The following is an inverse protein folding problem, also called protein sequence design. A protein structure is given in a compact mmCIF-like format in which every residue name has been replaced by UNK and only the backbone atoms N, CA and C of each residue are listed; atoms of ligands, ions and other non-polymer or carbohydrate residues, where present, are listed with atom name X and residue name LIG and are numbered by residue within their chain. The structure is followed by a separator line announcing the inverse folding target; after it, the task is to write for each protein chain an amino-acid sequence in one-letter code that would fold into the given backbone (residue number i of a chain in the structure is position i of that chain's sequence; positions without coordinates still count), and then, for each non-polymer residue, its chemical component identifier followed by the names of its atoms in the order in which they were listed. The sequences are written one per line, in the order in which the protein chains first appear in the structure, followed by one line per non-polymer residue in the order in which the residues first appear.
data_IF_190904398732
#
_entry.id   IF_190904398732
#
_cell.length_a   1.000
_cell.length_b   1.000
_cell.length_c   1.000
_cell.angle_alpha   90.00
_cell.angle_beta   90.00
_cell.angle_gamma   90.00
#
_symmetry.space_group_name_H-M   'P 1'
#
loop_
_entity.id
_entity.type
_entity.pdbx_description
1 polymer ?
#
# COMPACT_ATOMS: atom_id res chain seq x y z
N UNK A 1 9.82 49.09 42.31
CA UNK A 1 8.84 47.92 41.27
C UNK A 1 8.70 47.10 41.59
N UNK A 2 7.55 47.07 42.56
CA UNK A 2 7.06 45.43 43.10
C UNK A 2 6.27 44.66 41.63
N UNK A 3 6.98 43.32 42.07
CA UNK A 3 6.64 42.49 40.80
C UNK A 3 5.23 42.10 41.23
N UNK A 4 4.34 41.82 40.06
CA UNK A 4 2.57 41.77 40.29
C UNK A 4 3.01 40.45 39.83
N UNK A 5 2.28 39.26 40.95
CA UNK A 5 2.27 38.03 40.30
C UNK A 5 1.12 37.37 40.04
N UNK A 6 0.10 38.23 40.32
CA UNK A 6 -1.44 38.15 39.12
C UNK A 6 -1.81 39.43 38.86
N UNK A 7 -2.47 38.71 37.39
CA UNK A 7 -3.64 39.96 36.70
C UNK A 7 -4.97 39.46 36.50
N UNK A 8 -5.84 40.06 36.60
CA UNK A 8 -7.27 39.52 36.72
C UNK A 8 -7.06 39.46 34.80
N UNK A 9 -7.80 38.35 34.22
CA UNK A 9 -7.94 38.45 32.62
C UNK A 9 -9.69 37.94 32.59
N UNK A 10 -10.27 38.59 31.70
CA UNK A 10 -11.36 38.32 31.44
C UNK A 10 -11.26 37.01 29.72
N UNK A 11 -11.76 35.91 30.19
CA UNK A 11 -11.90 35.08 28.74
C UNK A 11 -13.36 34.81 28.08
N UNK A 12 -13.34 34.74 27.03
CA UNK A 12 -14.29 34.48 26.67
C UNK A 12 -14.89 33.06 26.49
N UNK A 13 -15.93 32.28 27.33
CA UNK A 13 -15.88 30.95 27.66
C UNK A 13 -17.25 30.75 26.33
N UNK A 14 -17.11 29.87 25.63
CA UNK A 14 -18.31 29.51 24.17
C UNK A 14 -19.30 29.15 25.40
N UNK A 15 -20.47 29.63 24.30
CA UNK A 15 -21.86 29.44 25.15
C UNK A 15 -22.15 27.76 24.45
N UNK A 16 -23.43 27.97 25.52
CA UNK A 16 -23.76 26.30 25.06
C UNK A 16 -24.15 26.03 23.50
N UNK A 17 -24.67 26.74 23.08
CA UNK A 17 -24.81 26.91 21.50
C UNK A 17 -24.03 26.66 21.10
N UNK A 18 -22.43 27.51 21.04
CA UNK A 18 -21.09 27.36 20.76
C UNK A 18 -20.80 25.91 20.72
N UNK A 19 -20.59 25.38 22.03
CA UNK A 19 -20.21 23.90 22.00
C UNK A 19 -21.06 22.91 21.44
N UNK A 20 -22.29 22.59 21.24
CA UNK A 20 -23.12 22.13 20.65
C UNK A 20 -22.70 21.70 19.04
N UNK A 21 -22.48 23.45 18.67
CA UNK A 21 -22.04 23.50 17.25
C UNK A 21 -21.17 22.82 17.00
N UNK A 22 -20.18 23.26 17.68
CA UNK A 22 -18.50 23.02 17.75
C UNK A 22 -18.28 20.86 17.72
N UNK A 23 -19.16 20.62 18.40
CA UNK A 23 -19.34 18.77 18.94
C UNK A 23 -19.99 18.71 17.54
N UNK A 24 -21.09 18.96 16.80
CA UNK A 24 -21.54 18.76 15.60
C UNK A 24 -20.73 18.56 14.53
N UNK A 25 -19.76 19.87 14.71
CA UNK A 25 -18.94 19.83 13.38
C UNK A 25 -17.52 19.00 13.62
N UNK A 26 -17.57 18.43 14.92
CA UNK A 26 -16.35 17.60 15.02
C UNK A 26 -17.04 16.38 14.70
N UNK A 27 -17.98 15.94 15.50
CA UNK A 27 -18.53 14.75 14.79
C UNK A 27 -18.52 14.29 13.51
N UNK A 28 -19.23 15.60 12.64
CA UNK A 28 -19.76 15.32 11.19
C UNK A 28 -18.13 14.96 10.56
N UNK A 29 -17.35 16.05 10.71
CA UNK A 29 -16.08 15.91 9.92
C UNK A 29 -15.25 14.18 10.28
N UNK A 30 -15.46 14.22 11.48
CA UNK A 30 -14.89 12.48 11.83
C UNK A 30 -15.78 11.68 11.28
N UNK A 31 -17.13 11.60 10.88
CA UNK A 31 -17.80 11.01 10.22
C UNK A 31 -17.36 10.58 8.76
N UNK A 32 -17.13 11.81 8.29
CA UNK A 32 -16.84 12.03 6.68
C UNK A 32 -15.24 11.10 6.28
N UNK A 33 -14.18 11.53 7.37
CA UNK A 33 -13.16 11.35 7.31
C UNK A 33 -13.22 9.79 7.47
N UNK A 34 -13.64 9.12 8.08
CA UNK A 34 -13.88 7.80 8.42
C UNK A 34 -14.81 6.99 6.82
N UNK A 35 -15.57 7.77 6.80
CA UNK A 35 -16.79 6.58 5.47
C UNK A 35 -15.61 7.32 4.14
N UNK A 36 -14.82 8.40 4.57
CA UNK A 36 -13.63 8.43 3.12
C UNK A 36 -12.22 7.79 3.30
N UNK A 37 -12.23 7.44 4.06
CA UNK A 37 -10.99 6.55 4.56
C UNK A 37 -10.08 5.65 3.66
N UNK A 38 -11.46 4.81 3.90
CA UNK A 38 -10.98 3.45 2.83
C UNK A 38 -11.47 3.52 1.22
N UNK A 39 -11.77 4.17 0.56
CA UNK A 39 -11.91 4.24 -0.31
C UNK A 39 -10.29 5.41 -0.72
N UNK A 40 -9.97 6.32 0.13
CA UNK A 40 -8.66 7.05 -0.08
C UNK A 40 -7.61 5.90 -0.45
N UNK A 41 -8.04 4.82 0.53
CA UNK A 41 -6.60 4.09 0.91
C UNK A 41 -6.46 3.27 -0.18
N UNK A 42 -7.93 2.71 -0.39
CA UNK A 42 -8.04 1.47 -1.67
C UNK A 42 -7.79 2.28 -2.99
N UNK A 43 -6.89 3.02 -3.10
CA UNK A 43 -6.63 3.68 -4.65
C UNK A 43 -6.31 2.60 -5.67
N UNK A 44 -6.89 2.59 -6.80
CA UNK A 44 -6.58 2.17 -8.08
C UNK A 44 -6.63 3.43 -9.13
N UNK A 45 -5.23 3.64 -9.96
CA UNK A 45 -4.80 4.37 -10.38
C UNK A 45 -3.53 4.09 -11.25
N UNK A 46 -4.20 3.57 -12.52
CA UNK A 46 -2.97 3.47 -13.47
C UNK A 46 -1.91 3.98 -14.16
N UNK A 47 -0.93 3.52 -14.12
CA UNK A 47 -0.19 4.51 -14.77
C UNK A 47 -0.18 4.50 -16.98
N UNK A 48 -0.05 5.09 -17.15
CA UNK A 48 -0.52 5.42 -18.89
C UNK A 48 0.32 4.72 -19.27
N UNK A 49 0.65 3.56 -20.62
CA UNK A 49 1.14 2.88 -21.02
C UNK A 49 1.73 1.85 -20.16
N UNK A 50 1.63 1.57 -19.28
CA UNK A 50 2.43 0.92 -18.08
C UNK A 50 2.65 -1.07 -18.99
N UNK A 51 3.59 -0.95 -19.52
CA UNK A 51 3.93 -2.61 -19.73
C UNK A 51 4.15 -3.63 -18.85
N UNK A 52 4.47 -2.79 -17.74
CA UNK A 52 5.04 -3.44 -16.30
C UNK A 52 4.11 -3.79 -15.60
N UNK A 53 3.60 -5.13 -14.96
CA UNK A 53 2.98 -5.65 -13.73
C UNK A 53 4.21 -5.79 -12.46
N UNK A 54 4.24 -4.97 -11.32
CA UNK A 54 4.69 -5.16 -10.05
C UNK A 54 3.74 -5.33 -9.13
N UNK A 55 3.67 -6.78 -8.38
CA UNK A 55 3.22 -7.14 -7.22
C UNK A 55 4.00 -7.23 -6.56
N UNK A 56 3.40 -7.24 -4.93
CA UNK A 56 3.84 -7.18 -3.89
C UNK A 56 3.50 -8.99 -3.55
N UNK A 57 4.39 -9.53 -4.10
CA UNK A 57 4.45 -11.16 -3.59
C UNK A 57 4.28 -11.69 -1.63
N UNK A 58 3.53 -10.90 -0.78
CA UNK A 58 3.04 -11.61 0.44
C UNK A 58 1.84 -11.42 0.53
N UNK A 59 0.89 -11.19 -0.62
CA UNK A 59 -0.59 -11.30 -0.61
C UNK A 59 -1.09 -13.10 -0.62
N UNK A 60 -1.85 -13.49 -0.25
CA UNK A 60 -2.90 -14.85 -0.49
C UNK A 60 -2.78 -15.13 -2.08
N UNK A 61 -3.11 -16.92 -1.92
CA UNK A 61 -3.17 -17.12 -3.22
C UNK A 61 -4.03 -16.32 -4.45
N UNK A 62 -5.65 -16.55 -3.43
CA UNK A 62 -6.72 -15.28 -4.25
C UNK A 62 -6.41 -14.30 -4.46
N UNK A 63 -5.87 -13.60 -4.36
CA UNK A 63 -4.58 -12.47 -4.52
C UNK A 63 -4.21 -12.88 -5.95
N UNK A 64 -3.20 -13.88 -5.80
CA UNK A 64 -2.60 -14.47 -6.94
C UNK A 64 -3.33 -14.42 -8.51
N UNK A 65 -4.64 -15.30 -8.02
CA UNK A 65 -5.47 -15.47 -8.65
C UNK A 65 -6.12 -14.68 -9.39
N UNK A 66 -6.05 -13.10 -8.93
CA UNK A 66 -6.74 -12.27 -9.41
C UNK A 66 -5.42 -11.40 -10.79
N UNK A 67 -4.28 -11.67 -9.96
CA UNK A 67 -3.34 -10.98 -10.33
C UNK A 67 -2.50 -11.84 -11.72
N UNK A 68 -3.37 -13.26 -11.66
CA UNK A 68 -2.97 -13.85 -13.00
C UNK A 68 -4.15 -13.68 -14.10
N UNK A 69 -5.96 -13.04 -13.50
CA UNK A 69 -6.41 -12.80 -14.16
C UNK A 69 -6.03 -11.01 -15.02
N UNK A 70 -5.28 -10.20 -13.98
CA UNK A 70 -5.04 -8.48 -14.69
C UNK A 70 -4.13 -9.54 -16.23
N UNK A 71 -3.33 -10.01 -15.96
CA UNK A 71 -2.10 -10.37 -16.41
C UNK A 71 -2.79 -10.96 -17.41
N UNK A 72 -3.37 -12.11 -17.86
CA UNK A 72 -3.69 -13.39 -18.85
C UNK A 72 -5.52 -12.53 -19.49
N UNK A 73 -6.16 -11.46 -18.70
CA UNK A 73 -7.07 -10.90 -19.59
C UNK A 73 -6.60 -10.31 -20.92
N UNK A 74 -7.26 -10.28 -22.12
CA UNK A 74 -7.27 -10.28 -23.49
C UNK A 74 -7.30 -8.40 -23.71
N UNK A 75 -7.27 -7.68 -22.98
CA UNK A 75 -7.43 -6.00 -23.11
C UNK A 75 -6.17 -5.80 -22.40
N UNK A 76 -5.24 -6.52 -21.98
CA UNK A 76 -4.03 -6.19 -20.65
C UNK A 76 -2.98 -5.87 -21.62
N UNK A 77 -2.01 -4.97 -21.23
CA UNK A 77 -0.90 -4.57 -21.74
C UNK A 77 0.67 -4.71 -21.57
N UNK A 78 0.16 -5.47 -20.27
CA UNK A 78 1.40 -6.16 -19.61
C UNK A 78 2.55 -7.33 -20.32
N UNK A 79 3.37 -6.65 -20.15
CA UNK A 79 4.56 -7.89 -21.21
C UNK A 79 5.53 -8.48 -20.70
N UNK A 80 5.69 -7.68 -19.07
CA UNK A 80 6.16 -8.52 -17.79
C UNK A 80 5.83 -8.86 -16.53
N UNK A 81 5.87 -9.42 -15.79
CA UNK A 81 5.34 -9.32 -14.20
C UNK A 81 6.72 -9.90 -13.70
N UNK A 82 6.73 -8.88 -12.34
CA UNK A 82 7.96 -8.64 -11.28
C UNK A 82 7.43 -8.68 -9.92
N UNK A 83 7.89 -9.51 -9.37
CA UNK A 83 7.63 -9.88 -7.92
C UNK A 83 8.42 -9.23 -6.86
N UNK A 84 7.85 -8.46 -6.19
CA UNK A 84 8.48 -7.56 -5.11
C UNK A 84 7.79 -8.46 -3.52
N UNK A 85 9.14 -8.33 -2.51
CA UNK A 85 8.39 -8.70 -1.30
C UNK A 85 9.97 -9.22 -0.62
N UNK A 86 9.29 -9.85 0.68
CA UNK A 86 9.99 -10.23 1.60
C UNK A 86 10.82 -11.96 1.63
N UNK A 87 11.43 -12.09 2.53
CA UNK A 87 12.07 -13.50 3.23
C UNK A 87 10.47 -13.98 3.34
N UNK A 88 10.28 -15.85 3.54
CA UNK A 88 9.56 -16.63 4.06
C UNK A 88 9.51 -15.47 5.68
N UNK A 89 7.91 -15.16 6.09
CA UNK A 89 8.14 -14.98 7.31
C UNK A 89 7.51 -16.28 8.55
N UNK A 90 7.21 -16.87 7.96
CA UNK A 90 7.08 -18.54 8.73
C UNK A 90 7.25 -19.53 7.60
N UNK A 91 7.87 -20.18 7.84
CA UNK A 91 8.14 -21.69 7.10
C UNK A 91 9.52 -21.64 6.86
N UNK A 92 10.31 -20.09 6.71
CA UNK A 92 11.37 -20.24 6.06
C UNK A 92 12.31 -21.38 6.49
N UNK A 93 12.59 -21.58 7.65
CA UNK A 93 13.60 -23.00 7.89
C UNK A 93 13.19 -24.33 7.81
N UNK A 94 11.63 -24.41 7.57
CA UNK A 94 11.43 -26.00 7.09
C UNK A 94 10.99 -26.13 5.57
N UNK A 95 10.90 -24.97 4.96
CA UNK A 95 10.51 -24.83 3.84
C UNK A 95 11.79 -25.29 2.65
N UNK A 96 11.46 -26.32 1.84
CA UNK A 96 12.77 -26.92 1.49
C UNK A 96 12.75 -26.04 -0.14
N UNK A 97 11.66 -26.12 -0.39
CA UNK A 97 11.40 -25.39 -1.72
C UNK A 97 11.00 -23.92 -2.32
N UNK A 98 11.05 -23.43 -1.38
CA UNK A 98 10.29 -21.87 -1.15
C UNK A 98 11.00 -20.99 -0.17
N UNK A 99 12.09 -19.84 -0.26
CA UNK A 99 12.34 -19.33 0.78
C UNK A 99 12.22 -17.45 0.46
N UNK A 100 11.38 -17.49 -0.06
CA UNK A 100 10.59 -16.21 -0.31
C UNK A 100 9.52 -15.91 -0.72
N UNK A 101 8.63 -14.89 -0.62
CA UNK A 101 7.12 -14.55 -1.10
C UNK A 101 7.28 -14.70 -2.52
N UNK A 102 8.39 -14.01 -3.15
CA UNK A 102 8.67 -13.93 -4.43
C UNK A 102 8.45 -15.29 -5.15
N UNK A 103 9.47 -16.22 -4.77
CA UNK A 103 9.27 -17.39 -5.39
C UNK A 103 8.10 -18.10 -5.02
N UNK A 104 7.74 -18.41 -3.95
CA UNK A 104 6.06 -18.40 -3.92
C UNK A 104 5.07 -18.21 -4.83
N UNK A 105 5.14 -17.32 -4.98
CA UNK A 105 4.12 -16.12 -5.88
C UNK A 105 4.38 -16.67 -7.40
N UNK A 106 5.99 -16.71 -7.53
CA UNK A 106 5.95 -17.09 -9.19
C UNK A 106 5.62 -18.45 -9.29
N UNK A 107 5.56 -19.55 -8.50
CA UNK A 107 5.21 -20.78 -8.45
C UNK A 107 3.98 -20.83 -8.52
N UNK A 108 3.35 -20.54 -7.66
CA UNK A 108 1.68 -19.98 -7.97
C UNK A 108 1.26 -19.50 -9.31
N UNK A 109 2.05 -18.28 -9.88
CA UNK A 109 1.26 -17.65 -10.88
C UNK A 109 1.82 -18.49 -11.82
N UNK A 110 2.43 -19.24 -12.34
CA UNK A 110 2.79 -20.17 -13.49
C UNK A 110 1.49 -21.29 -12.99
N UNK A 111 1.41 -22.03 -12.00
CA UNK A 111 0.34 -22.52 -11.66
C UNK A 111 -1.04 -22.29 -12.76
N UNK A 112 -1.11 -21.11 -12.08
CA UNK A 112 -2.49 -20.20 -12.50
C UNK A 112 -3.03 -19.44 -14.08
N UNK A 113 -1.51 -20.50 -15.00
CA UNK A 113 -1.37 -19.96 -16.59
C UNK A 113 -0.69 -18.62 -16.62
N UNK A 114 -0.20 -18.23 -15.55
CA UNK A 114 0.97 -17.28 -16.23
C UNK A 114 1.96 -17.56 -16.52
N UNK A 115 2.78 -17.07 -18.11
CA UNK A 115 3.61 -17.97 -18.55
C UNK A 115 4.83 -17.22 -17.51
N UNK A 116 6.01 -18.40 -17.77
CA UNK A 116 6.88 -18.30 -16.51
C UNK A 116 8.30 -17.34 -17.36
N UNK A 117 8.70 -17.17 -18.23
CA UNK A 117 9.37 -16.46 -19.35
C UNK A 117 9.17 -15.05 -19.04
N UNK A 118 8.00 -14.38 -18.96
CA UNK A 118 7.44 -13.26 -18.52
C UNK A 118 7.63 -12.77 -16.82
N UNK A 119 7.84 -13.80 -15.94
CA UNK A 119 7.81 -13.49 -14.11
C UNK A 119 9.18 -13.03 -13.84
N UNK A 120 9.49 -12.26 -13.62
CA UNK A 120 10.70 -11.59 -12.76
C UNK A 120 10.81 -11.99 -11.19
N UNK A 121 11.61 -12.44 -10.92
CA UNK A 121 11.85 -12.29 -9.18
C UNK A 121 12.91 -11.24 -8.74
N UNK A 122 12.46 -9.58 -8.05
CA UNK A 122 13.60 -9.10 -7.75
C UNK A 122 13.68 -9.80 -6.44
N UNK A 123 15.33 -9.05 -6.02
CA UNK A 123 15.56 -9.57 -4.97
C UNK A 123 15.10 -9.76 -3.54
N UNK A 124 14.53 -10.21 -2.82
CA UNK A 124 14.10 -10.30 -1.50
C UNK A 124 14.42 -8.82 -0.40
N UNK A 125 13.63 -8.48 0.20
CA UNK A 125 13.79 -7.42 1.03
C UNK A 125 14.19 -8.01 2.54
N UNK A 126 14.63 -7.38 3.22
CA UNK A 126 15.28 -7.56 4.47
C UNK A 126 14.22 -7.80 5.47
N UNK A 127 13.84 -8.93 6.46
CA UNK A 127 12.62 -8.87 7.00
C UNK A 127 12.58 -8.08 8.31
N UNK A 128 13.34 -7.11 8.12
CA UNK A 128 13.30 -5.69 9.31
C UNK A 128 12.37 -4.76 8.84
N UNK A 129 12.57 -3.17 9.45
CA UNK A 129 11.30 -2.08 9.12
C UNK A 129 11.57 -1.87 7.81
N UNK A 130 10.57 -1.19 7.30
CA UNK A 130 10.54 -1.07 6.04
C UNK A 130 10.11 -2.00 4.68
N UNK A 131 9.61 -2.71 4.80
CA UNK A 131 9.43 -3.67 3.72
C UNK A 131 9.17 -3.51 2.43
N UNK A 132 8.01 -2.59 2.38
CA UNK A 132 8.09 -2.42 0.84
C UNK A 132 8.85 -1.08 0.39
N UNK A 133 9.68 -0.54 1.38
CA UNK A 133 10.74 0.55 1.07
C UNK A 133 11.95 -0.14 0.32
N UNK A 134 12.32 -1.39 1.37
CA UNK A 134 13.45 -2.42 0.65
C UNK A 134 13.20 -3.41 -0.31
N UNK A 135 12.13 -3.52 -0.47
CA UNK A 135 11.41 -4.32 -1.54
C UNK A 135 11.52 -3.28 -3.33
N UNK A 136 10.92 -2.04 -3.20
CA UNK A 136 11.34 -1.05 -3.97
C UNK A 136 12.59 -0.67 -4.48
N UNK A 137 13.58 -0.43 -3.09
CA UNK A 137 15.08 -0.33 -3.67
C UNK A 137 15.70 -1.17 -4.65
N UNK A 138 14.94 -2.72 -3.62
CA UNK A 138 16.00 -4.15 -4.67
C UNK A 138 15.00 -3.80 -6.03
N UNK A 139 13.96 -3.43 -6.35
CA UNK A 139 13.24 -3.29 -8.02
C UNK A 139 14.27 -2.27 -8.73
N UNK A 140 14.07 -1.27 -7.72
CA UNK A 140 15.08 -0.07 -8.58
C UNK A 140 16.24 -0.37 -9.33
N UNK A 141 16.89 -1.31 -8.34
CA UNK A 141 18.41 -1.52 -8.68
C UNK A 141 18.23 -2.36 -9.54
N UNK A 142 17.31 -3.64 -9.97
CA UNK A 142 17.15 -5.01 -10.68
C UNK A 142 16.65 -3.51 -12.50
N UNK A 143 15.81 -2.83 -12.26
CA UNK A 143 15.64 -2.00 -13.36
C UNK A 143 16.64 -1.60 -13.60
N UNK A 144 17.27 -0.75 -12.67
CA UNK A 144 18.58 0.03 -13.20
C UNK A 144 19.38 -0.89 -14.18
N UNK A 145 20.14 -2.25 -13.43
CA UNK A 145 20.64 -3.81 -14.38
C UNK A 145 20.08 -3.65 -15.52
N UNK A 146 18.71 -3.69 -15.70
CA UNK A 146 18.05 -3.89 -16.84
C UNK A 146 17.60 -3.02 -18.28
N UNK A 147 18.32 -1.84 -17.89
CA UNK A 147 18.09 -0.64 -18.77
C UNK A 147 16.28 -0.03 -18.40
N UNK A 148 15.37 -0.80 -17.53
CA UNK A 148 13.95 -0.57 -17.20
C UNK A 148 13.82 0.75 -16.40
N UNK A 149 15.07 1.53 -15.95
CA UNK A 149 14.62 2.56 -15.12
C UNK A 149 13.73 3.67 -15.21
N UNK A 150 13.52 3.98 -16.69
CA UNK A 150 12.41 5.32 -17.17
C UNK A 150 11.29 4.33 -17.24
N UNK A 151 11.08 3.15 -17.73
CA UNK A 151 9.67 2.25 -17.63
C UNK A 151 8.59 2.51 -16.90
N UNK A 152 7.40 2.67 -17.25
CA UNK A 152 6.33 3.30 -16.47
C UNK A 152 5.77 1.32 -15.92
N UNK A 153 5.14 1.25 -14.82
CA UNK A 153 4.54 0.86 -14.18
C UNK A 153 3.98 0.44 -13.16
N UNK A 154 3.03 -0.98 -12.91
CA UNK A 154 1.54 -0.74 -12.16
C UNK A 154 2.13 -1.60 -10.84
N UNK A 155 2.10 -0.86 -9.99
CA UNK A 155 2.49 -1.81 -8.41
C UNK A 155 1.05 -2.71 -8.09
N UNK A 156 0.84 -4.06 -7.72
CA UNK A 156 -0.38 -4.39 -7.45
C UNK A 156 -0.31 -4.91 -5.77
N UNK A 157 -1.09 -4.41 -5.07
CA UNK A 157 -1.45 -4.81 -3.65
C UNK A 157 -2.46 -4.70 -3.22
N UNK A 158 -3.06 -5.16 -2.00
CA UNK A 158 -3.72 -5.28 -1.47
C UNK A 158 -4.74 -4.14 -0.62
N UNK A 159 -5.87 -3.82 -1.27
CA UNK A 159 -6.55 -2.80 -0.69
C UNK A 159 -6.40 -1.58 -0.05
N UNK A 160 -6.61 -1.17 1.74
CA UNK A 160 -6.20 -0.12 1.76
C UNK A 160 -4.77 0.01 2.50
N UNK A 161 -4.00 -1.20 1.95
CA UNK A 161 -2.64 -0.46 1.95
C UNK A 161 -2.01 0.19 0.65
N UNK A 162 -2.89 -0.19 -0.35
CA UNK A 162 -2.26 0.45 -1.37
C UNK A 162 -1.44 1.82 -1.65
N UNK A 163 -2.34 3.06 -0.84
CA UNK A 163 -2.04 4.22 -1.00
C UNK A 163 -0.65 4.36 -0.14
N UNK A 164 -0.21 3.37 0.86
CA UNK A 164 1.10 3.75 1.52
C UNK A 164 2.09 3.21 0.65
N UNK A 165 1.72 1.93 0.06
CA UNK A 165 3.13 1.35 -0.92
C UNK A 165 3.03 2.00 -2.07
N UNK A 166 2.11 2.62 -2.69
CA UNK A 166 2.00 3.78 -3.99
C UNK A 166 3.30 5.14 -3.65
N UNK A 167 2.75 5.49 -2.21
CA UNK A 167 3.72 6.56 -1.85
C UNK A 167 5.38 6.15 -1.80
N UNK A 168 5.60 5.06 -0.95
CA UNK A 168 6.79 4.50 -0.91
C UNK A 168 7.29 4.09 -1.93
N UNK A 169 6.96 3.31 -3.14
CA UNK A 169 7.49 3.25 -4.21
C UNK A 169 8.03 4.82 -5.26
N UNK A 170 7.05 5.12 -5.12
CA UNK A 170 6.79 6.67 -5.97
C UNK A 170 8.02 7.26 -4.89
N UNK A 171 8.26 7.31 -3.50
CA UNK A 171 9.37 7.95 -2.95
C UNK A 171 11.06 7.83 -3.69
N UNK A 172 10.52 6.53 -3.66
CA UNK A 172 12.09 5.21 -3.77
C UNK A 172 12.22 5.35 -5.60
N UNK A 173 11.89 5.46 -6.10
CA UNK A 173 11.39 5.42 -7.62
C UNK A 173 12.07 7.39 -8.17
N UNK A 174 11.15 7.97 -7.62
CA UNK A 174 11.61 9.44 -7.49
C UNK A 174 10.68 9.78 -8.85
N UNK A 175 9.92 8.98 -9.05
CA UNK A 175 9.10 9.26 -10.17
C UNK A 175 7.43 9.47 -9.93
N UNK A 176 6.56 10.81 -9.92
CA UNK A 176 5.04 10.32 -9.74
C UNK A 176 4.30 9.60 -11.21
N UNK A 177 4.35 9.83 -12.11
CA UNK A 177 3.52 10.10 -13.38
C UNK A 177 3.44 8.75 -13.76
N UNK A 178 4.75 8.51 -13.35
CA UNK A 178 5.02 6.81 -14.34
C UNK A 178 4.48 5.56 -13.12
N UNK A 179 4.21 5.67 -12.08
CA UNK A 179 3.90 4.73 -11.31
C UNK A 179 2.69 4.61 -10.86
N UNK A 180 1.82 3.31 -11.54
CA UNK A 180 0.35 3.28 -11.18
C UNK A 180 0.28 2.64 -10.13
N UNK A 181 -0.77 2.57 -9.56
CA UNK A 181 -1.54 0.98 -8.67
C UNK A 181 -2.72 0.53 -8.74
N UNK A 182 -2.82 -1.05 -8.29
CA UNK A 182 -3.82 -0.95 -8.38
C UNK A 182 -4.19 -1.70 -6.87
N UNK A 183 -4.94 -1.63 -6.60
CA UNK A 183 -5.51 -1.95 -5.35
C UNK A 183 -6.63 -3.41 -5.38
N UNK A 184 -6.01 -4.82 -5.14
CA UNK A 184 -6.68 -5.80 -5.04
C UNK A 184 -7.99 -5.88 -3.76
N UNK A 185 -9.27 -6.30 -3.92
CA UNK A 185 -9.94 -6.47 -2.80
C UNK A 185 -9.43 -7.38 -1.55
N UNK A 186 -9.93 -6.56 -0.17
CA UNK A 186 -9.62 -7.36 0.87
C UNK A 186 -9.81 -9.36 0.46
N UNK A 187 -9.19 -10.23 1.38
CA UNK A 187 -9.71 -10.93 1.54
C UNK A 187 -10.19 -11.53 2.51
N UNK A 188 -10.33 -10.57 3.94
CA UNK A 188 -10.61 -10.71 5.51
C UNK A 188 -11.93 -10.27 5.56
N UNK A 189 -12.44 -9.43 4.47
CA UNK A 189 -14.08 -8.44 4.88
C UNK A 189 -14.36 -8.19 3.48
N UNK A 190 -15.37 -7.80 3.47
CA UNK A 190 -16.36 -7.12 2.68
C UNK A 190 -15.67 -5.72 2.47
N UNK A 191 -15.01 -5.34 1.52
CA UNK A 191 -14.86 -4.05 0.92
C UNK A 191 -15.51 -3.23 1.12
N UNK A 192 -16.98 -3.38 0.13
CA UNK A 192 -18.01 -2.43 0.35
C UNK A 192 -18.65 -2.32 1.72
N UNK A 193 -18.72 -3.19 2.89
CA UNK A 193 -18.88 -3.41 4.29
C UNK A 193 -17.98 -3.50 5.28
N UNK A 194 -17.21 -2.38 5.22
CA UNK A 194 -15.89 -3.14 5.81
C UNK A 194 -15.94 -2.52 7.49
N UNK A 195 -16.91 -1.25 7.25
CA UNK A 195 -17.41 -1.14 8.68
C UNK A 195 -17.78 -1.95 9.66
N UNK A 196 -18.41 -3.27 8.94
CA UNK A 196 -19.30 -4.52 9.79
C UNK A 196 -18.45 -5.59 9.91
N UNK A 197 -16.93 -5.54 9.78
CA UNK A 197 -15.96 -6.30 10.26
C UNK A 197 -14.69 -5.63 10.93
N UNK A 198 -14.86 -6.04 11.95
CA UNK A 198 -13.31 -6.00 12.75
C UNK A 198 -11.93 -5.85 11.97
N UNK A 199 -11.93 -6.94 11.01
CA UNK A 199 -10.97 -6.74 9.75
C UNK A 199 -10.75 -5.70 8.88
N UNK A 200 -11.76 -4.98 8.42
CA UNK A 200 -11.98 -3.68 7.78
C UNK A 200 -11.79 -2.69 8.54
N UNK A 201 -11.96 -2.23 9.96
CA UNK A 201 -12.15 -1.50 10.81
C UNK A 201 -10.77 -1.20 10.91
N UNK A 202 -10.35 -2.40 11.62
CA UNK A 202 -8.97 -2.20 11.53
C UNK A 202 -8.09 -1.88 11.21
N UNK A 203 -7.80 -2.40 9.93
CA UNK A 203 -6.87 -2.59 8.92
C UNK A 203 -7.39 -0.84 8.16
N UNK A 204 -8.15 -0.45 7.86
CA UNK A 204 -8.35 1.20 7.54
C UNK A 204 -7.88 1.73 8.43
N UNK A 205 -8.09 1.96 9.60
CA UNK A 205 -7.43 2.50 10.63
C UNK A 205 -5.75 3.03 10.89
N UNK A 206 -5.51 1.75 11.21
CA UNK A 206 -3.93 1.46 11.19
C UNK A 206 -2.98 1.36 9.47
N UNK A 207 -3.86 1.27 8.13
CA UNK A 207 -2.79 2.18 7.26
C UNK A 207 -3.49 3.94 7.18
N UNK A 208 -4.50 4.21 7.55
CA UNK A 208 -4.44 5.15 7.72
C UNK A 208 -3.05 6.01 8.69
N UNK A 209 -2.88 5.30 9.76
CA UNK A 209 -1.82 6.36 10.72
C UNK A 209 -0.43 5.44 9.93
N UNK A 210 -0.47 4.92 9.18
CA UNK A 210 0.74 4.49 8.58
C UNK A 210 0.87 4.98 7.77
N UNK A 211 -0.06 4.90 6.61
CA UNK A 211 -0.37 6.23 5.55
C UNK A 211 0.09 7.56 5.51
N UNK A 212 -0.12 8.28 6.45
CA UNK A 212 0.03 9.46 7.40
C UNK A 212 1.46 9.74 7.74
N UNK A 213 2.07 8.22 8.32
CA UNK A 213 3.22 8.44 8.90
C UNK A 213 3.99 8.54 7.52
N UNK A 214 3.70 7.61 6.38
CA UNK A 214 4.68 7.69 5.04
C UNK A 214 4.71 9.23 4.18
N UNK A 215 3.24 9.62 4.75
CA UNK A 215 3.74 10.78 3.49
C UNK A 215 4.46 11.73 4.43
N UNK A 216 4.84 12.21 5.54
CA UNK A 216 5.40 12.84 6.64
C UNK A 216 6.67 12.43 6.55
N UNK A 217 7.00 11.22 6.61
CA UNK A 217 8.65 11.23 6.82
C UNK A 217 8.68 10.19 5.54
N UNK A 218 10.40 10.43 5.30
CA UNK A 218 10.56 9.75 4.55
C UNK A 218 11.12 7.85 4.20
N UNK A 219 10.02 7.43 5.11
CA UNK A 219 10.00 5.96 5.03
C UNK A 219 10.65 5.95 6.57
N UNK A 220 10.52 6.84 7.37
CA UNK A 220 11.28 6.97 8.79
C UNK A 220 13.01 6.94 7.96
N UNK A 221 13.04 7.74 7.41
CA UNK A 221 14.50 8.53 7.49
C UNK A 221 14.54 10.26 7.40
#
# INVERSE_FOLDING_TARGET
MGFQFFKKRTIWIPTWPAILLSIFIILTSLSFILFSSHNFLAVTDKAPNAKILVVESWMADNSMEQVAKIFNAKDNNYESLWLIGPRLERGYYISEKFKTYNQMAAATLIELGVPKEKIHIAPASKPLRHRTFSAAVNLKKEFKQRGLSSEPFDLVTLNVHARRSWITVKKVFERQDQIGIIALPPVSYDAKKWMKSSAGVKSTIFESIACLYELLTDSGR
#
